data_IF_957452201592
#
_entry.id   IF_957452201592
#
_cell.length_a   1.000
_cell.length_b   1.000
_cell.length_c   1.000
_cell.angle_alpha   90.00
_cell.angle_beta   90.00
_cell.angle_gamma   90.00
#
_symmetry.space_group_name_H-M   'P 1'
#
loop_
_entity.id
_entity.type
_entity.pdbx_description
1 polymer ?
#
# COMPACT_ATOMS: atom_id res chain seq x y z
N UNK A 1 16.18 12.92 -17.99
CA UNK A 1 15.49 11.86 -19.30
C UNK A 1 15.65 10.94 -18.23
N UNK A 2 16.96 10.20 -18.33
CA UNK A 2 17.20 9.05 -17.73
C UNK A 2 16.70 8.76 -16.01
N UNK A 3 16.49 9.45 -15.16
CA UNK A 3 15.41 9.46 -13.97
C UNK A 3 14.26 9.14 -14.00
N UNK A 4 13.62 10.40 -15.39
CA UNK A 4 12.30 10.19 -14.94
C UNK A 4 11.51 8.61 -15.61
N UNK A 5 12.68 8.33 -16.54
CA UNK A 5 11.80 7.04 -17.20
C UNK A 5 13.16 5.76 -16.35
N UNK A 6 13.30 6.26 -14.83
CA UNK A 6 13.74 5.27 -13.72
C UNK A 6 12.26 4.78 -13.32
N UNK A 7 12.17 6.19 -13.00
CA UNK A 7 11.01 5.75 -11.93
C UNK A 7 10.00 5.54 -12.45
N UNK A 8 9.29 6.24 -13.79
CA UNK A 8 8.09 5.86 -14.46
C UNK A 8 8.04 3.90 -14.81
N UNK A 9 8.96 3.26 -14.98
CA UNK A 9 9.46 2.54 -15.08
C UNK A 9 8.89 1.18 -13.52
N UNK A 10 9.05 1.74 -13.06
CA UNK A 10 8.66 1.45 -11.52
C UNK A 10 7.92 1.50 -10.83
N UNK A 11 7.02 2.56 -11.21
CA UNK A 11 5.29 2.59 -10.85
C UNK A 11 4.44 3.26 -11.75
N UNK A 12 4.49 2.62 -12.88
CA UNK A 12 3.46 2.98 -14.22
C UNK A 12 2.07 3.67 -13.83
N UNK A 13 1.64 2.39 -13.10
CA UNK A 13 -0.01 2.25 -12.76
C UNK A 13 -0.35 3.27 -11.80
N UNK A 14 0.45 3.33 -11.10
CA UNK A 14 0.71 4.61 -9.89
C UNK A 14 0.89 6.32 -10.09
N UNK A 15 1.73 5.81 -10.94
CA UNK A 15 1.91 7.46 -11.46
C UNK A 15 1.18 8.32 -12.50
N UNK A 16 0.48 6.90 -13.62
CA UNK A 16 -0.86 7.39 -14.34
C UNK A 16 -1.78 7.28 -13.62
N UNK A 17 -2.78 6.96 -12.91
CA UNK A 17 -3.33 7.03 -11.77
C UNK A 17 -3.15 8.84 -11.20
N UNK A 18 -1.81 9.19 -10.59
CA UNK A 18 -1.97 10.60 -10.16
C UNK A 18 -1.58 11.57 -10.76
N UNK A 19 -1.16 11.26 -12.18
CA UNK A 19 -1.60 12.51 -13.73
C UNK A 19 -2.67 12.50 -13.80
N UNK A 20 -3.69 11.53 -14.13
CA UNK A 20 -5.03 11.63 -14.61
C UNK A 20 -5.83 12.72 -13.96
N UNK A 21 -5.26 12.33 -12.07
CA UNK A 21 -6.14 13.38 -10.98
C UNK A 21 -5.91 14.79 -11.39
N UNK A 22 -4.58 15.44 -12.25
CA UNK A 22 -4.15 16.50 -12.26
C UNK A 22 -4.06 17.29 -14.04
N UNK A 23 -5.03 16.21 -14.59
CA UNK A 23 -5.46 16.48 -16.01
C UNK A 23 -4.52 16.46 -16.61
N UNK A 24 -2.81 15.72 -16.21
CA UNK A 24 -1.67 15.26 -17.25
C UNK A 24 -1.80 13.80 -17.49
N UNK A 25 -1.63 14.16 -19.02
CA UNK A 25 -1.47 12.36 -19.46
C UNK A 25 0.09 11.94 -20.11
N UNK A 26 0.36 11.03 -19.31
CA UNK A 26 1.68 10.12 -19.72
C UNK A 26 2.06 10.06 -20.61
N UNK A 27 1.43 9.91 -21.78
CA UNK A 27 1.79 9.28 -23.31
C UNK A 27 1.93 10.44 -23.76
N UNK A 28 1.47 12.20 -23.38
CA UNK A 28 1.84 13.00 -24.22
C UNK A 28 3.33 13.25 -23.61
N UNK A 29 4.05 12.67 -22.52
CA UNK A 29 5.58 12.81 -22.28
C UNK A 29 5.90 11.37 -22.98
N UNK A 30 5.60 10.66 -23.12
CA UNK A 30 6.14 9.68 -24.01
C UNK A 30 6.25 9.77 -25.59
N UNK A 31 5.42 10.61 -25.75
CA UNK A 31 5.39 10.95 -27.67
C UNK A 31 6.12 12.15 -27.62
N UNK A 32 6.16 13.17 -27.00
CA UNK A 32 6.94 13.93 -26.79
C UNK A 32 5.74 14.94 -27.41
N UNK A 33 4.54 15.11 -27.27
CA UNK A 33 3.36 15.56 -27.73
C UNK A 33 3.83 16.83 -27.41
N UNK A 34 3.62 17.88 -28.21
CA UNK A 34 3.40 19.36 -28.44
C UNK A 34 2.24 20.01 -28.22
N UNK A 35 2.13 21.32 -27.72
CA UNK A 35 1.05 22.55 -27.75
C UNK A 35 0.68 23.26 -29.03
N UNK A 36 -0.24 24.27 -29.15
CA UNK A 36 -0.40 25.02 -30.26
C UNK A 36 0.91 25.89 -30.76
N UNK A 37 1.67 26.03 -29.40
CA UNK A 37 3.14 26.88 -29.17
C UNK A 37 4.37 26.23 -29.38
N UNK A 38 3.98 25.00 -30.08
CA UNK A 38 5.53 24.03 -30.39
C UNK A 38 6.41 23.77 -28.74
N UNK A 39 5.86 23.86 -27.52
CA UNK A 39 6.24 23.56 -26.30
C UNK A 39 6.10 21.86 -25.90
N UNK A 40 6.56 21.19 -24.97
CA UNK A 40 5.86 19.65 -25.01
C UNK A 40 4.81 20.40 -23.61
N UNK A 41 3.72 19.59 -24.18
CA UNK A 41 3.14 19.10 -23.13
C UNK A 41 3.10 18.80 -21.26
N UNK A 42 3.93 17.79 -21.64
CA UNK A 42 4.67 17.24 -20.70
C UNK A 42 6.10 16.89 -20.64
N UNK A 43 7.30 17.76 -20.41
CA UNK A 43 8.73 17.61 -20.24
C UNK A 43 8.99 16.52 -18.91
N UNK A 44 10.27 16.32 -19.40
CA UNK A 44 10.60 15.23 -18.25
C UNK A 44 10.91 16.34 -17.12
N UNK A 45 11.38 17.47 -17.27
CA UNK A 45 11.71 18.45 -15.77
C UNK A 45 10.42 18.67 -15.33
N UNK A 46 8.99 18.45 -16.02
CA UNK A 46 7.78 18.98 -15.12
C UNK A 46 6.98 18.05 -14.64
N UNK A 47 7.27 16.77 -15.25
CA UNK A 47 6.99 15.29 -14.91
C UNK A 47 7.95 14.97 -13.48
N UNK A 48 8.92 15.36 -13.64
CA UNK A 48 9.56 15.04 -12.00
C UNK A 48 9.37 15.80 -10.96
N UNK A 49 8.84 17.60 -11.67
CA UNK A 49 8.74 18.34 -10.47
C UNK A 49 7.15 18.00 -10.13
N UNK A 50 6.20 17.50 -10.77
CA UNK A 50 4.55 17.05 -10.18
C UNK A 50 5.11 16.03 -9.04
N UNK A 51 6.16 14.83 -9.78
CA UNK A 51 6.00 13.78 -8.73
C UNK A 51 6.93 14.13 -7.13
N UNK A 52 7.66 15.29 -7.51
CA UNK A 52 8.31 15.38 -6.12
C UNK A 52 7.22 15.93 -5.21
N UNK A 53 6.26 16.81 -5.64
CA UNK A 53 5.27 18.24 -5.17
C UNK A 53 3.85 17.05 -5.38
N UNK A 54 4.06 15.50 -5.38
CA UNK A 54 2.61 14.93 -5.04
C UNK A 54 1.86 15.22 -3.33
N UNK A 55 0.86 14.89 -3.36
CA UNK A 55 0.64 15.10 -1.68
C UNK A 55 1.61 13.51 -1.19
N UNK A 56 1.17 13.34 0.03
CA UNK A 56 2.13 12.37 0.69
C UNK A 56 1.09 11.07 0.93
N UNK A 57 -0.09 11.43 0.40
CA UNK A 57 -0.95 9.75 0.36
C UNK A 57 -1.73 9.67 -1.11
N UNK A 58 -0.92 10.11 -2.24
CA UNK A 58 -0.90 9.67 -3.15
C UNK A 58 -0.73 8.33 -3.72
N UNK A 59 -0.98 7.87 -4.74
CA UNK A 59 -0.35 6.38 -4.71
C UNK A 59 0.89 6.24 -5.45
N UNK A 60 1.35 7.01 -6.03
CA UNK A 60 2.81 6.87 -6.07
C UNK A 60 3.30 7.15 -5.10
N UNK A 61 3.30 8.15 -3.80
CA UNK A 61 4.14 8.31 -2.88
C UNK A 61 4.01 7.10 -1.92
N UNK A 62 2.85 6.79 -1.96
CA UNK A 62 2.65 5.32 -0.89
C UNK A 62 3.27 4.10 -1.68
N UNK A 63 3.41 3.99 -2.76
CA UNK A 63 4.07 2.86 -3.35
C UNK A 63 5.71 3.08 -3.08
N UNK A 64 6.39 4.77 -3.29
CA UNK A 64 7.72 4.43 -3.48
C UNK A 64 8.06 4.72 -2.07
N UNK A 65 7.16 5.27 -0.92
CA UNK A 65 8.01 5.73 0.17
C UNK A 65 7.62 4.52 1.18
N UNK A 66 6.58 4.00 1.00
CA UNK A 66 5.38 2.97 1.97
C UNK A 66 5.26 2.09 1.30
N UNK A 67 6.32 1.56 0.25
CA UNK A 67 5.50 -0.11 -0.53
C UNK A 67 4.34 -0.39 -0.67
N UNK A 68 3.48 1.09 -0.44
CA UNK A 68 1.95 0.54 0.03
C UNK A 68 1.30 0.47 0.59
N UNK A 69 1.79 0.73 1.87
CA UNK A 69 1.07 0.48 3.18
C UNK A 69 0.64 2.12 3.84
N UNK A 70 0.12 1.89 4.84
CA UNK A 70 -0.49 3.17 5.55
C UNK A 70 0.90 3.93 6.03
N UNK A 71 0.23 5.12 6.33
CA UNK A 71 0.92 5.68 7.27
C UNK A 71 1.34 5.56 8.59
N UNK A 72 2.50 6.32 8.86
CA UNK A 72 2.48 5.83 10.47
C UNK A 72 1.62 6.16 11.52
N UNK A 73 1.85 7.68 11.25
CA UNK A 73 -0.03 7.92 11.73
C UNK A 73 -1.38 7.18 11.65
N UNK A 74 -1.59 6.80 10.95
CA UNK A 74 -2.95 5.33 10.55
C UNK A 74 -2.19 3.91 10.86
N UNK A 75 -1.30 3.77 11.14
CA UNK A 75 -0.90 2.87 11.79
C UNK A 75 -1.11 2.71 13.61
N UNK A 76 -0.67 4.12 14.23
CA UNK A 76 -0.94 4.47 15.34
C UNK A 76 -2.33 4.72 15.88
N UNK A 77 -2.81 5.35 15.04
CA UNK A 77 -4.73 5.16 15.09
C UNK A 77 -4.89 3.59 15.28
N UNK A 78 -4.49 2.88 14.26
CA UNK A 78 -4.88 1.00 14.00
C UNK A 78 -4.83 0.61 15.60
N UNK A 79 -3.40 1.21 16.13
CA UNK A 79 -2.56 0.58 17.33
C UNK A 79 -3.61 0.87 18.52
N UNK A 80 -4.29 2.08 18.55
CA UNK A 80 -5.33 2.64 19.48
C UNK A 80 -6.05 1.72 19.37
N UNK A 81 -6.88 1.73 18.25
CA UNK A 81 -7.93 1.41 18.26
C UNK A 81 -8.65 -0.33 18.03
N UNK A 82 -7.19 -1.14 18.27
CA UNK A 82 -7.03 -2.34 18.08
C UNK A 82 -6.64 -2.33 20.10
N UNK A 83 -6.15 -1.86 20.51
CA UNK A 83 -5.76 -1.56 21.85
C UNK A 83 -7.15 -1.48 23.26
N UNK A 84 -7.67 -0.53 22.53
CA UNK A 84 -8.99 -0.02 22.95
C UNK A 84 -10.16 -1.12 23.07
N UNK A 85 -10.25 -2.01 21.67
CA UNK A 85 -11.23 -2.87 21.07
C UNK A 85 -11.01 -4.30 22.09
N UNK A 86 -9.67 -4.84 22.60
CA UNK A 86 -9.36 -5.53 23.28
C UNK A 86 -9.37 -5.34 24.74
N UNK A 87 -8.91 -4.05 25.08
CA UNK A 87 -9.25 -3.52 26.64
C UNK A 87 -11.32 -3.82 26.78
N UNK A 88 -11.66 -3.14 25.89
CA UNK A 88 -13.41 -3.57 25.79
C UNK A 88 -13.56 -5.10 26.10
N UNK A 89 -13.27 -6.14 24.95
CA UNK A 89 -13.29 -7.58 25.61
C UNK A 89 -12.66 -8.23 26.86
N UNK A 90 -11.47 -7.61 26.58
CA UNK A 90 -10.70 -8.12 28.54
C UNK A 90 -11.75 -7.48 29.64
N UNK A 91 -12.56 -6.56 29.65
CA UNK A 91 -13.13 -5.83 30.75
C UNK A 91 -14.38 -6.63 30.52
N UNK A 92 -15.25 -7.18 29.65
CA UNK A 92 -16.34 -7.91 29.99
C UNK A 92 -16.43 -9.32 29.96
N UNK A 93 -15.17 -9.86 29.51
CA UNK A 93 -14.80 -11.26 29.96
C UNK A 93 -14.62 -11.16 31.48
N UNK A 94 -13.82 -10.10 32.14
CA UNK A 94 -13.49 -10.34 33.55
C UNK A 94 -15.00 -10.07 34.16
N UNK A 95 -15.59 -8.91 34.07
CA UNK A 95 -16.58 -8.26 35.12
C UNK A 95 -18.68 -8.71 34.62
N UNK A 96 -18.05 -9.58 33.72
CA UNK A 96 -19.56 -9.77 33.33
C UNK A 96 -20.16 -8.74 32.15
N UNK A 97 -21.20 -9.52 31.33
CA UNK A 97 -21.63 -8.21 30.02
C UNK A 97 -21.93 -9.33 28.78
N UNK A 98 -22.44 -8.54 27.76
CA UNK A 98 -22.13 -8.91 26.37
C UNK A 98 -21.07 -9.52 25.82
N UNK A 99 -20.70 -10.97 25.42
CA UNK A 99 -19.35 -11.18 24.86
C UNK A 99 -19.38 -10.26 23.90
N UNK A 100 -18.18 -9.88 23.76
CA UNK A 100 -17.81 -8.91 23.03
C UNK A 100 -16.21 -9.28 21.82
N UNK A 101 -16.63 -9.58 21.14
CA UNK A 101 -15.56 -10.38 19.59
C UNK A 101 -14.24 -8.98 19.57
N UNK A 102 -13.55 -8.64 19.54
CA UNK A 102 -12.53 -7.54 19.31
C UNK A 102 -12.52 -7.77 17.13
N UNK A 103 -13.31 -6.55 16.84
CA UNK A 103 -12.83 -6.33 15.54
C UNK A 103 -11.30 -5.62 15.47
N UNK A 104 -10.31 -6.53 14.93
CA UNK A 104 -9.27 -5.65 14.64
C UNK A 104 -8.89 -5.17 13.23
N UNK A 105 -8.38 -4.40 13.46
CA UNK A 105 -7.95 -3.55 12.29
C UNK A 105 -6.62 -4.42 11.56
N UNK A 106 -5.98 -4.21 10.42
CA UNK A 106 -5.04 -4.81 9.56
C UNK A 106 -4.31 -4.17 8.60
N UNK A 107 -3.41 -3.70 8.66
CA UNK A 107 -2.72 -2.67 7.77
C UNK A 107 -2.44 -4.05 6.06
N UNK A 108 -1.76 -3.24 5.04
CA UNK A 108 -1.91 -3.52 3.90
C UNK A 108 -0.48 -4.96 3.96
N UNK A 109 0.60 -4.50 4.82
CA UNK A 109 1.87 -5.11 5.32
C UNK A 109 1.61 -6.31 6.17
N UNK A 110 0.89 -5.97 7.28
CA UNK A 110 -0.13 -6.95 7.81
C UNK A 110 -0.90 -8.39 7.63
N UNK A 111 -1.34 -7.95 6.73
CA UNK A 111 -2.39 -9.07 5.65
C UNK A 111 -1.69 -9.42 4.92
N UNK A 112 -0.49 -9.21 4.37
CA UNK A 112 0.65 -9.74 3.60
C UNK A 112 1.46 -10.96 4.36
N UNK A 113 1.54 -10.58 5.69
CA UNK A 113 2.45 -11.37 6.40
C UNK A 113 1.65 -12.06 6.96
N UNK A 114 0.19 -12.18 7.60
CA UNK A 114 -0.48 -13.53 8.11
C UNK A 114 -0.79 -14.39 6.62
N UNK A 115 -0.54 -13.73 5.55
CA UNK A 115 -0.77 -14.48 4.86
C UNK A 115 0.29 -15.63 4.27
N UNK A 116 1.49 -15.24 4.47
CA UNK A 116 3.07 -16.20 3.99
C UNK A 116 3.21 -16.67 5.56
N UNK A 117 2.59 -16.18 6.98
CA UNK A 117 2.56 -16.68 8.12
C UNK A 117 1.86 -18.41 7.94
N UNK A 118 0.63 -18.42 7.35
CA UNK A 118 -0.13 -18.82 7.26
C UNK A 118 0.07 -19.82 6.29
N UNK A 119 0.40 -19.45 5.04
CA UNK A 119 1.21 -20.62 4.05
C UNK A 119 2.44 -21.36 4.36
N UNK A 120 3.01 -20.44 5.32
CA UNK A 120 4.16 -21.61 5.61
C UNK A 120 3.78 -22.29 6.69
N UNK A 121 2.77 -22.07 7.60
CA UNK A 121 2.50 -22.61 8.49
C UNK A 121 1.49 -24.20 8.14
N UNK A 122 0.56 -23.98 7.35
CA UNK A 122 0.12 -25.24 6.19
C UNK A 122 1.18 -26.00 5.60
N UNK A 123 2.21 -25.54 5.09
CA UNK A 123 3.01 -26.45 4.29
C UNK A 123 3.86 -27.24 5.36
N UNK A 124 3.82 -26.59 6.74
CA UNK A 124 4.70 -27.50 7.98
C UNK A 124 3.62 -28.50 8.20
N UNK A 125 2.58 -27.87 8.30
CA UNK A 125 1.50 -28.65 8.68
C UNK A 125 0.83 -30.34 7.86
N UNK A 126 1.64 -29.97 6.16
CA UNK A 126 1.14 -30.67 5.37
C UNK A 126 3.06 -31.90 5.78
N UNK A 127 3.94 -31.28 5.69
CA UNK A 127 5.40 -31.95 5.84
C UNK A 127 5.37 -33.20 6.86
N UNK A 128 4.51 -32.18 8.11
CA UNK A 128 4.25 -33.15 9.21
C UNK A 128 3.47 -34.63 9.30
N UNK A 129 2.53 -34.07 9.15
CA UNK A 129 1.54 -34.83 8.29
C UNK A 129 1.69 -36.27 7.49
N UNK A 130 2.60 -35.74 6.12
CA UNK A 130 3.28 -37.12 5.03
C UNK A 130 4.28 -37.70 6.35
N UNK A 131 5.20 -36.89 6.94
CA UNK A 131 6.29 -37.68 7.97
C UNK A 131 5.63 -38.61 8.75
N UNK A 132 4.28 -38.19 9.58
CA UNK A 132 3.67 -38.93 10.62
C UNK A 132 2.66 -39.95 9.83
N UNK A 133 2.41 -39.91 8.98
CA UNK A 133 1.20 -40.97 8.62
C UNK A 133 1.51 -41.70 6.80
N UNK A 134 2.54 -41.12 6.44
CA UNK A 134 2.92 -41.47 5.08
C UNK A 134 3.48 -43.02 5.31
N UNK A 135 2.32 -43.54 4.22
CA UNK A 135 2.76 -45.11 3.59
C UNK A 135 3.67 -45.39 2.20
#
# INVERSE_FOLDING_TARGET
MLAALAIVRHFPGQIESDLLDKNLDIADWHQGTRDEHGRLKLSSRRLLEVLEFLKPDTAFKTWAERHGDWSTERKMQQTIANEISRLRSTIQARYGGTPYEPMLWISPSERVEQQTQNEVSLEAEEMLGDRLFGW
#
